data_IF_018532492375
#
_entry.id   IF_018532492375
#
_cell.length_a   1.000
_cell.length_b   1.000
_cell.length_c   1.000
_cell.angle_alpha   90.00
_cell.angle_beta   90.00
_cell.angle_gamma   90.00
#
_symmetry.space_group_name_H-M   'P 1'
#
loop_
_entity.id
_entity.type
_entity.pdbx_description
1 polymer ?
#
# COMPACT_ATOMS: atom_id res chain seq x y z
N UNK A 1 -24.19 48.34 -13.13
CA UNK A 1 -23.11 48.19 -13.42
C UNK A 1 -23.07 47.51 -14.57
N UNK A 2 -21.60 46.83 -15.07
CA UNK A 2 -21.15 45.81 -15.53
C UNK A 2 -20.70 44.65 -14.69
N UNK A 3 -21.20 43.33 -14.34
CA UNK A 3 -20.74 41.93 -13.85
C UNK A 3 -19.58 41.78 -14.63
N UNK A 4 -18.62 42.11 -14.39
CA UNK A 4 -17.61 41.42 -15.23
C UNK A 4 -17.15 40.41 -14.41
N UNK A 5 -17.38 39.42 -15.84
CA UNK A 5 -17.26 37.83 -15.97
C UNK A 5 -15.72 37.31 -15.41
N UNK A 6 -15.98 37.02 -14.00
CA UNK A 6 -14.58 36.03 -12.92
C UNK A 6 -15.06 34.88 -13.01
N UNK A 7 -15.84 34.17 -13.87
CA UNK A 7 -16.34 33.29 -14.05
C UNK A 7 -15.42 31.47 -14.40
N UNK A 8 -14.32 32.26 -14.57
CA UNK A 8 -12.94 31.19 -15.01
C UNK A 8 -12.22 30.67 -13.90
N UNK A 9 -12.44 30.68 -12.73
CA UNK A 9 -11.36 30.45 -11.73
C UNK A 9 -11.48 29.12 -10.08
N UNK A 10 -13.19 28.75 -10.62
CA UNK A 10 -13.89 27.81 -9.78
C UNK A 10 -13.40 26.60 -10.02
N UNK A 11 -13.10 25.83 -10.98
CA UNK A 11 -13.08 24.67 -11.42
C UNK A 11 -11.84 23.57 -11.29
N UNK A 12 -10.81 24.02 -10.78
CA UNK A 12 -9.45 23.80 -10.73
C UNK A 12 -8.86 23.55 -9.16
N UNK A 13 -9.76 24.08 -8.12
CA UNK A 13 -9.58 23.74 -6.87
C UNK A 13 -10.04 22.48 -5.84
N UNK A 14 -11.10 21.74 -6.60
CA UNK A 14 -11.17 20.75 -5.90
C UNK A 14 -10.61 19.51 -6.32
N UNK A 15 -9.79 19.23 -7.51
CA UNK A 15 -9.38 18.29 -8.16
C UNK A 15 -7.92 18.37 -7.28
N UNK A 16 -6.98 19.10 -6.75
CA UNK A 16 -5.89 19.25 -5.99
C UNK A 16 -5.72 18.54 -4.66
N UNK A 17 -7.10 18.34 -4.12
CA UNK A 17 -7.41 18.24 -2.29
C UNK A 17 -7.62 16.72 -2.76
N UNK A 18 -8.44 16.34 -2.95
CA UNK A 18 -8.76 15.28 -3.48
C UNK A 18 -7.40 13.63 -3.82
N UNK A 19 -6.47 14.30 -4.33
CA UNK A 19 -5.30 13.57 -5.00
C UNK A 19 -4.60 13.79 -3.75
N UNK A 20 -4.30 14.43 -2.51
CA UNK A 20 -3.21 14.63 -1.46
C UNK A 20 -3.66 13.63 -0.23
N UNK A 21 -5.10 12.98 -0.48
CA UNK A 21 -5.26 12.28 0.60
C UNK A 21 -5.15 10.77 0.33
N UNK A 22 -5.17 10.45 -0.75
CA UNK A 22 -5.01 9.08 -1.30
C UNK A 22 -3.76 8.87 -1.40
N UNK A 23 -2.49 9.87 -1.34
CA UNK A 23 -0.86 9.56 -0.85
C UNK A 23 -0.82 9.43 0.20
N UNK A 24 -1.44 9.98 0.70
CA UNK A 24 -1.28 9.90 2.50
C UNK A 24 -1.58 8.82 3.08
N UNK A 25 -2.76 7.96 2.42
CA UNK A 25 -3.53 6.72 2.67
C UNK A 25 -2.25 5.69 2.29
N UNK A 26 -1.86 5.36 1.11
CA UNK A 26 -1.44 4.46 0.27
C UNK A 26 0.20 4.59 1.23
N UNK A 27 0.87 5.41 1.86
CA UNK A 27 1.97 5.68 2.23
C UNK A 27 1.53 5.11 3.62
N UNK A 28 0.59 5.33 4.57
CA UNK A 28 0.40 4.43 5.70
C UNK A 28 0.42 2.47 5.82
N UNK A 29 -0.13 3.03 4.79
CA UNK A 29 -0.56 1.32 4.49
C UNK A 29 1.04 0.81 4.29
N UNK A 30 1.56 1.62 4.01
CA UNK A 30 3.02 0.95 3.37
C UNK A 30 4.01 0.59 4.59
N UNK A 31 3.96 2.04 5.46
CA UNK A 31 4.99 1.73 6.40
C UNK A 31 4.24 0.81 7.55
N UNK A 32 3.00 0.50 7.21
CA UNK A 32 2.45 -0.90 8.66
C UNK A 32 3.00 -2.01 8.06
N UNK A 33 3.12 -2.09 6.39
CA UNK A 33 3.94 -3.12 5.89
C UNK A 33 5.03 -3.60 6.20
N UNK A 34 5.14 -2.65 6.06
CA UNK A 34 7.21 -2.62 6.21
C UNK A 34 7.54 -3.16 7.89
N UNK A 35 7.01 -2.17 8.92
CA UNK A 35 6.41 -2.84 10.19
C UNK A 35 6.24 -4.01 10.50
N UNK A 36 5.26 -4.52 10.03
CA UNK A 36 4.93 -6.15 10.13
C UNK A 36 5.60 -7.35 9.47
N UNK A 37 6.82 -6.89 8.37
CA UNK A 37 7.63 -7.36 8.20
C UNK A 37 8.71 -7.33 9.24
N UNK A 38 9.58 -6.34 9.50
CA UNK A 38 9.72 -6.27 10.73
C UNK A 38 9.55 -7.09 11.75
N UNK A 39 8.62 -6.92 12.43
CA UNK A 39 8.38 -7.76 13.71
C UNK A 39 8.18 -9.15 13.41
N UNK A 40 7.98 -9.24 12.61
CA UNK A 40 8.06 -10.95 11.77
C UNK A 40 10.15 -11.25 11.90
N UNK A 41 10.43 -10.03 11.45
CA UNK A 41 12.16 -11.03 11.25
C UNK A 41 12.55 -11.07 12.91
N UNK A 42 12.04 -9.69 14.09
CA UNK A 42 12.30 -10.17 15.60
C UNK A 42 12.14 -11.53 16.23
N UNK A 43 10.58 -11.90 15.36
CA UNK A 43 9.81 -12.99 16.43
C UNK A 43 10.50 -14.34 15.74
N UNK A 44 11.71 -14.05 14.71
CA UNK A 44 12.06 -15.07 13.83
C UNK A 44 11.37 -16.26 12.76
N UNK A 45 10.04 -15.74 12.56
CA UNK A 45 8.64 -15.81 11.64
C UNK A 45 8.93 -15.43 10.20
N UNK A 46 9.97 -14.54 9.74
CA UNK A 46 10.09 -13.85 8.44
C UNK A 46 10.34 -15.05 7.58
N UNK A 47 9.80 -14.61 6.42
CA UNK A 47 9.95 -15.48 5.23
C UNK A 47 8.64 -17.16 5.07
N UNK A 48 8.25 -16.96 6.64
CA UNK A 48 6.60 -18.32 6.91
C UNK A 48 5.71 -16.61 6.09
N UNK A 49 4.34 -17.82 5.48
CA UNK A 49 3.39 -17.79 4.98
C UNK A 49 2.77 -17.80 6.28
N UNK A 50 1.77 -16.49 6.67
CA UNK A 50 0.64 -16.01 7.56
C UNK A 50 -0.79 -17.02 7.23
N UNK A 51 -0.61 -17.46 6.27
CA UNK A 51 -2.34 -18.02 5.89
C UNK A 51 -1.68 -20.12 6.14
N UNK A 52 -0.70 -20.18 5.61
CA UNK A 52 -0.42 -21.63 5.97
C UNK A 52 0.87 -22.09 6.54
N UNK A 53 1.87 -21.69 6.94
CA UNK A 53 2.90 -21.50 8.05
C UNK A 53 3.75 -22.08 7.19
N UNK A 54 3.77 -22.20 5.69
CA UNK A 54 5.07 -23.04 4.79
C UNK A 54 6.14 -21.92 5.03
N UNK A 55 7.00 -21.86 3.95
CA UNK A 55 8.23 -20.99 3.52
C UNK A 55 7.98 -20.25 2.18
N UNK A 56 7.82 -18.71 2.39
CA UNK A 56 7.72 -18.08 1.35
C UNK A 56 9.12 -18.04 0.08
N UNK A 57 8.88 -18.57 -0.39
CA UNK A 57 9.95 -18.71 -1.69
C UNK A 57 11.27 -17.42 -1.34
N UNK A 58 12.23 -17.50 -1.93
CA UNK A 58 13.24 -16.39 -1.48
C UNK A 58 13.51 -15.29 -2.97
N UNK A 59 12.81 -15.78 -4.18
CA UNK A 59 12.35 -15.32 -5.30
C UNK A 59 11.43 -13.83 -4.93
N UNK A 60 10.42 -14.50 -3.70
CA UNK A 60 9.35 -13.57 -3.94
C UNK A 60 9.66 -12.85 -2.65
N UNK A 61 10.03 -12.84 -2.00
CA UNK A 61 11.32 -11.92 -0.41
C UNK A 61 11.85 -10.89 -1.28
N UNK A 62 12.42 -11.55 -2.38
CA UNK A 62 13.83 -10.58 -3.23
C UNK A 62 12.80 -9.65 -3.96
N UNK A 63 11.49 -10.15 -4.33
CA UNK A 63 10.41 -8.84 -5.43
C UNK A 63 10.01 -8.38 -4.57
N UNK A 64 9.62 -8.67 -3.22
CA UNK A 64 8.67 -7.74 -2.19
C UNK A 64 8.96 -8.56 -0.78
N UNK A 65 9.89 -7.71 -0.07
CA UNK A 65 10.59 -8.20 1.20
C UNK A 65 8.90 -7.60 1.91
N UNK A 66 7.93 -7.33 1.89
CA UNK A 66 7.12 -7.23 3.16
C UNK A 66 6.19 -8.31 2.91
N UNK A 67 6.12 -9.19 1.70
CA UNK A 67 5.36 -10.16 1.71
C UNK A 67 4.44 -11.33 2.67
N UNK A 68 3.57 -11.23 2.83
CA UNK A 68 2.98 -11.93 3.91
C UNK A 68 2.25 -13.64 3.94
N UNK A 69 2.45 -13.63 2.55
CA UNK A 69 1.56 -14.65 2.15
C UNK A 69 2.44 -15.82 0.70
N UNK A 70 2.71 -16.70 0.94
CA UNK A 70 3.10 -17.80 -0.24
C UNK A 70 2.49 -17.55 -1.71
N UNK A 71 3.27 -17.50 -2.48
CA UNK A 71 1.93 -17.97 -4.22
C UNK A 71 0.91 -18.65 -4.01
N UNK A 72 1.17 -19.79 -3.29
CA UNK A 72 -0.05 -20.63 -3.62
C UNK A 72 -1.40 -19.89 -2.74
N UNK A 73 -1.16 -19.78 -1.36
CA UNK A 73 -2.14 -18.62 -0.96
C UNK A 73 -2.45 -17.20 -1.44
N UNK A 74 -1.56 -16.89 -2.22
CA UNK A 74 -2.27 -15.46 -3.10
C UNK A 74 -3.01 -16.11 -4.13
N UNK A 75 -2.74 -17.11 -4.88
CA UNK A 75 -3.51 -17.58 -5.87
C UNK A 75 -4.85 -18.11 -5.44
N UNK A 76 -5.18 -18.29 -4.68
CA UNK A 76 -6.15 -19.11 -3.47
C UNK A 76 -7.37 -17.91 -3.44
N UNK A 77 -6.97 -16.64 -3.34
CA UNK A 77 -7.85 -15.78 -3.21
C UNK A 77 -8.57 -15.34 -4.36
N UNK A 78 -8.34 -16.01 -5.60
CA UNK A 78 -8.86 -15.36 -6.71
C UNK A 78 -10.32 -16.48 -7.19
#
# INVERSE_FOLDING_TARGET
MPVDDDSGERATELEGAEALDAVDTALVIEIADVRRALARLEAGTYGLCVGCGQPIGARRLAASPTAAKCIDCQRALI
#
